data_IF_781677764394
#
_entry.id   IF_781677764394
#
_cell.length_a   1.000
_cell.length_b   1.000
_cell.length_c   1.000
_cell.angle_alpha   90.00
_cell.angle_beta   90.00
_cell.angle_gamma   90.00
#
_symmetry.space_group_name_H-M   'P 1'
#
loop_
_entity.id
_entity.type
_entity.pdbx_description
1 polymer ?
#
# COMPACT_ATOMS: atom_id res chain seq x y z
N UNK A 1 -8.31 -16.10 -16.82
CA UNK A 1 -7.63 -15.04 -17.49
C UNK A 1 -8.05 -13.79 -15.79
N UNK A 2 -6.62 -13.23 -15.44
CA UNK A 2 -6.69 -12.05 -14.05
C UNK A 2 -7.20 -10.85 -15.19
N UNK A 3 -8.22 -10.12 -15.09
CA UNK A 3 -8.75 -8.96 -16.09
C UNK A 3 -7.39 -7.76 -15.54
N UNK A 4 -7.57 -6.89 -16.35
CA UNK A 4 -6.50 -5.77 -16.30
C UNK A 4 -7.69 -4.86 -15.47
N UNK A 5 -8.16 -4.49 -14.48
CA UNK A 5 -8.16 -3.67 -13.82
C UNK A 5 -7.68 -2.42 -13.79
N UNK A 6 -7.84 -0.95 -14.45
CA UNK A 6 -6.99 0.32 -14.01
C UNK A 6 -7.34 0.66 -12.52
N UNK A 7 -6.43 1.26 -12.11
CA UNK A 7 -6.34 2.24 -11.23
C UNK A 7 -7.37 3.06 -10.99
N UNK A 8 -8.05 3.05 -9.88
CA UNK A 8 -9.77 4.77 -10.07
C UNK A 8 -8.76 6.15 -9.63
N UNK A 9 -9.26 7.25 -10.01
CA UNK A 9 -9.37 8.42 -9.57
C UNK A 9 -8.62 8.69 -8.10
N UNK A 10 -8.87 8.31 -6.88
CA UNK A 10 -8.76 8.40 -6.22
C UNK A 10 -7.25 7.30 -5.57
N UNK A 11 -7.30 6.12 -5.84
CA UNK A 11 -6.12 5.67 -5.76
C UNK A 11 -4.85 6.70 -6.58
N UNK A 12 -5.03 7.11 -7.48
CA UNK A 12 -3.97 7.81 -8.48
C UNK A 12 -3.80 9.19 -7.40
N UNK A 13 -5.00 9.66 -6.88
CA UNK A 13 -4.95 11.27 -6.15
C UNK A 13 -3.99 10.94 -4.49
N UNK A 14 -4.60 9.34 -4.50
CA UNK A 14 -3.78 9.49 -2.78
C UNK A 14 -2.05 9.26 -3.05
N UNK A 15 -1.38 8.86 -4.07
CA UNK A 15 -0.40 8.51 -4.61
C UNK A 15 0.40 10.16 -5.08
N UNK A 16 -0.30 11.01 -5.74
CA UNK A 16 -0.16 12.11 -5.83
C UNK A 16 -0.26 13.08 -4.50
N UNK A 17 -0.95 12.31 -3.44
CA UNK A 17 -0.49 13.37 -2.35
C UNK A 17 0.15 13.33 -1.16
N UNK A 18 0.78 11.64 -1.87
CA UNK A 18 2.42 11.43 -1.23
C UNK A 18 3.81 11.80 -1.60
N UNK A 19 3.39 12.04 -2.87
CA UNK A 19 4.59 12.80 -3.58
C UNK A 19 4.39 13.94 -3.48
N UNK A 20 2.91 14.59 -3.24
CA UNK A 20 3.29 16.16 -2.98
C UNK A 20 4.27 16.42 -1.16
N UNK A 21 3.70 15.66 -0.40
CA UNK A 21 3.72 15.57 1.02
C UNK A 21 5.67 15.10 1.02
N UNK A 22 5.98 14.50 -0.35
CA UNK A 22 7.48 14.20 -0.34
C UNK A 22 8.04 15.54 -0.57
N UNK A 23 7.90 15.86 -1.14
CA UNK A 23 8.24 17.55 -2.17
C UNK A 23 8.18 18.19 -1.41
N UNK A 24 7.16 18.62 -0.63
CA UNK A 24 6.98 19.16 0.58
C UNK A 24 8.34 19.58 1.45
N UNK A 25 7.95 18.23 1.91
CA UNK A 25 9.10 17.97 3.18
C UNK A 25 10.93 18.11 2.51
N UNK A 26 10.93 17.87 1.21
CA UNK A 26 12.22 17.67 0.67
C UNK A 26 12.92 19.49 0.49
N UNK A 27 12.09 20.29 0.14
CA UNK A 27 11.61 21.70 0.33
C UNK A 27 11.59 22.53 1.28
N UNK A 28 11.49 22.27 2.38
CA UNK A 28 11.22 22.45 3.88
C UNK A 28 10.42 22.99 4.23
N UNK A 29 8.94 22.51 3.46
CA UNK A 29 7.52 22.97 3.43
C UNK A 29 6.89 21.99 4.41
N UNK A 30 5.82 22.71 5.06
CA UNK A 30 4.66 21.98 6.15
C UNK A 30 4.35 21.10 4.73
N UNK A 31 3.85 19.87 4.69
CA UNK A 31 3.00 18.68 4.48
C UNK A 31 1.56 19.12 3.97
N UNK A 32 0.94 18.42 3.05
CA UNK A 32 -0.61 19.30 2.70
C UNK A 32 -0.51 20.25 2.05
N UNK A 33 0.39 21.42 1.60
CA UNK A 33 0.42 22.05 0.77
C UNK A 33 0.70 21.87 -0.52
N UNK A 34 0.51 22.64 -1.34
CA UNK A 34 0.61 22.56 -2.86
C UNK A 34 2.20 22.95 -3.13
N UNK A 35 2.88 22.06 -3.65
CA UNK A 35 4.11 21.69 -3.79
C UNK A 35 4.43 23.05 -5.21
N UNK A 36 6.12 23.15 -5.40
CA UNK A 36 6.69 23.70 -6.68
C UNK A 36 6.23 22.67 -7.59
N UNK A 37 6.19 23.13 -8.93
CA UNK A 37 5.99 21.98 -9.75
C UNK A 37 7.16 20.90 -10.09
N UNK A 38 8.05 21.97 -10.37
CA UNK A 38 9.75 20.86 -10.24
C UNK A 38 10.05 19.85 -8.72
N UNK A 39 9.59 20.83 -7.95
CA UNK A 39 9.57 19.83 -6.45
C UNK A 39 8.80 18.58 -6.74
N UNK A 40 7.89 18.49 -7.21
CA UNK A 40 6.52 17.57 -7.20
C UNK A 40 6.75 16.82 -8.45
N UNK A 41 7.63 17.00 -9.47
CA UNK A 41 8.23 16.25 -10.18
C UNK A 41 9.40 15.33 -10.12
N UNK A 42 10.42 15.73 -8.78
CA UNK A 42 11.45 14.95 -8.65
C UNK A 42 11.06 14.07 -7.68
N UNK A 43 9.88 14.73 -6.80
CA UNK A 43 9.67 13.43 -5.84
C UNK A 43 8.56 12.38 -5.94
N UNK A 44 7.83 12.76 -7.24
CA UNK A 44 7.40 11.99 -8.30
C UNK A 44 8.02 10.52 -8.72
N UNK A 45 9.48 10.95 -9.75
CA UNK A 45 10.57 10.68 -9.92
C UNK A 45 11.10 9.89 -8.97
N UNK A 46 11.64 10.33 -7.87
CA UNK A 46 12.12 9.46 -6.53
C UNK A 46 11.48 8.35 -6.13
N UNK A 47 10.55 8.78 -5.42
CA UNK A 47 9.12 7.56 -5.48
C UNK A 47 9.10 6.06 -6.34
N UNK A 48 9.03 6.50 -7.76
CA UNK A 48 8.90 5.47 -8.78
C UNK A 48 10.15 5.12 -8.92
N UNK A 49 11.54 6.11 -8.49
CA UNK A 49 13.00 5.04 -8.76
C UNK A 49 13.13 4.33 -7.83
N UNK A 50 12.59 4.50 -6.32
CA UNK A 50 12.94 4.06 -5.25
C UNK A 50 12.40 2.53 -4.73
N UNK A 51 10.43 2.45 -5.87
CA UNK A 51 10.03 1.01 -6.10
C UNK A 51 10.28 0.22 -7.20
N UNK A 52 10.99 1.02 -8.23
CA UNK A 52 12.30 0.20 -9.25
C UNK A 52 12.76 -0.81 -8.76
N UNK A 53 13.50 -0.09 -8.00
CA UNK A 53 14.75 -0.87 -7.27
C UNK A 53 14.52 -2.07 -6.22
N UNK A 54 12.93 -2.02 -6.06
CA UNK A 54 12.52 -3.47 -5.48
C UNK A 54 11.29 -4.46 -5.97
N UNK A 55 11.22 -3.38 -7.27
CA UNK A 55 10.66 -4.58 -8.28
C UNK A 55 11.09 -4.66 -9.19
N UNK A 56 11.88 -6.30 -9.08
CA UNK A 56 12.66 -6.94 -10.12
C UNK A 56 11.81 -6.83 -11.49
N UNK A 57 11.52 -5.53 -11.96
CA UNK A 57 10.88 -5.68 -13.43
C UNK A 57 12.07 -5.35 -14.76
N UNK A 58 11.96 -6.39 -15.18
CA UNK A 58 12.69 -6.64 -16.62
C UNK A 58 12.26 -6.07 -18.02
N UNK A 59 12.24 -4.86 -18.48
CA UNK A 59 11.90 -4.31 -19.34
C UNK A 59 12.37 -5.17 -20.92
N UNK A 60 11.61 -5.20 -21.64
CA UNK A 60 12.14 -5.89 -23.36
C UNK A 60 12.68 -4.98 -23.60
N UNK A 61 14.04 -5.35 -24.42
CA UNK A 61 14.54 -5.09 -24.86
C UNK A 61 14.71 -4.49 -26.44
N UNK A 62 13.28 -4.84 -26.76
CA UNK A 62 12.67 -4.36 -28.41
C UNK A 62 10.90 -3.91 -28.02
N UNK A 63 10.68 -3.11 -27.15
CA UNK A 63 9.29 -3.22 -26.70
C UNK A 63 8.07 -2.65 -27.95
N UNK A 64 8.77 -2.15 -29.08
CA UNK A 64 7.38 -1.73 -30.06
C UNK A 64 7.83 -3.21 -31.12
N UNK A 65 9.06 -3.61 -31.11
CA UNK A 65 8.72 -4.92 -32.27
C UNK A 65 8.64 -6.17 -31.55
N UNK A 66 8.41 -6.36 -30.32
CA UNK A 66 7.51 -7.16 -29.87
C UNK A 66 5.87 -7.02 -30.05
N UNK A 67 5.61 -5.84 -29.53
CA UNK A 67 4.08 -5.54 -30.01
C UNK A 67 3.91 -5.56 -31.40
N UNK A 68 4.68 -5.29 -32.05
CA UNK A 68 3.98 -5.69 -33.55
C UNK A 68 4.08 -6.99 -34.17
N UNK A 69 5.05 -7.91 -33.44
CA UNK A 69 4.88 -9.39 -34.01
C UNK A 69 3.91 -9.73 -33.44
N UNK A 70 3.60 -9.34 -31.78
CA UNK A 70 2.32 -9.98 -31.26
C UNK A 70 0.89 -9.82 -32.26
N UNK A 71 0.98 -8.20 -32.48
CA UNK A 71 -0.47 -8.04 -33.62
C UNK A 71 -0.44 -8.55 -34.92
N UNK A 72 0.88 -8.88 -35.35
CA UNK A 72 0.97 -9.75 -36.78
C UNK A 72 0.48 -11.22 -36.50
N UNK A 73 0.42 -11.60 -35.62
CA UNK A 73 0.12 -12.98 -34.92
C UNK A 73 -1.86 -13.26 -35.25
N UNK A 74 -1.92 -11.69 -34.55
CA UNK A 74 -3.95 -12.07 -34.79
C UNK A 74 -4.58 -12.45 -35.89
N UNK A 75 -5.33 -13.25 -35.80
CA UNK A 75 -6.41 -13.78 -37.18
C UNK A 75 -7.84 -12.72 -36.96
N UNK A 76 -8.37 -12.36 -35.47
CA UNK A 76 -9.50 -11.84 -34.78
C UNK A 76 -9.15 -11.19 -33.87
N UNK A 77 -10.82 -10.63 -33.01
CA UNK A 77 -10.48 -10.07 -32.28
C UNK A 77 -11.33 -10.84 -31.08
N UNK A 78 -11.46 -12.16 -30.47
CA UNK A 78 -12.56 -12.12 -29.45
C UNK A 78 -12.20 -11.71 -28.09
N UNK A 79 -13.25 -11.31 -27.24
CA UNK A 79 -12.60 -10.69 -26.20
C UNK A 79 -11.88 -11.48 -25.50
N UNK A 80 -11.04 -12.45 -25.48
CA UNK A 80 -9.84 -12.95 -24.78
C UNK A 80 -8.59 -12.22 -25.69
N UNK A 81 -8.73 -11.99 -26.67
CA UNK A 81 -7.70 -11.29 -28.10
C UNK A 81 -7.64 -9.89 -27.76
N UNK A 82 -8.58 -9.20 -27.69
CA UNK A 82 -8.56 -7.75 -27.15
C UNK A 82 -8.20 -7.53 -25.56
N UNK A 83 -8.43 -8.65 -24.63
CA UNK A 83 -7.32 -8.45 -23.47
C UNK A 83 -6.23 -8.41 -23.30
N UNK A 84 -5.95 -9.65 -24.43
CA UNK A 84 -4.12 -10.38 -24.42
C UNK A 84 -3.57 -8.77 -25.06
N UNK A 85 -4.33 -8.04 -26.28
CA UNK A 85 -4.10 -6.90 -27.30
C UNK A 85 -3.56 -5.37 -26.13
N UNK A 86 -4.57 -5.38 -25.12
CA UNK A 86 -4.38 -4.01 -24.59
C UNK A 86 -2.94 -4.38 -23.35
N UNK A 87 -3.29 -5.92 -22.85
CA UNK A 87 -2.33 -5.97 -22.29
C UNK A 87 -0.59 -5.62 -22.69
N UNK A 88 -0.46 -6.47 -23.88
CA UNK A 88 0.53 -6.21 -25.04
C UNK A 88 0.64 -4.81 -25.13
N UNK A 89 -0.20 -4.26 -25.32
CA UNK A 89 0.17 -2.57 -25.65
C UNK A 89 0.75 -1.76 -24.11
N UNK A 90 -0.17 -2.39 -23.22
CA UNK A 90 0.13 -1.86 -22.03
C UNK A 90 2.16 -1.90 -21.52
N UNK A 91 2.14 -3.19 -21.54
CA UNK A 91 3.57 -3.64 -21.51
C UNK A 91 4.80 -3.10 -22.10
N UNK A 92 4.09 -2.92 -23.86
CA UNK A 92 5.08 -2.18 -24.82
C UNK A 92 5.44 -0.74 -24.26
N UNK A 93 4.09 0.05 -23.71
CA UNK A 93 4.43 1.61 -22.92
C UNK A 93 5.02 1.68 -22.02
N UNK A 94 4.85 0.67 -20.88
CA UNK A 94 5.89 0.38 -19.53
C UNK A 94 7.39 0.88 -20.12
N UNK A 95 7.43 -0.91 -21.16
CA UNK A 95 9.19 -0.94 -21.46
C UNK A 95 9.52 0.26 -22.04
N UNK A 96 8.77 0.79 -22.84
CA UNK A 96 9.35 2.46 -23.41
C UNK A 96 9.81 3.38 -22.80
N UNK A 97 8.58 3.34 -21.40
CA UNK A 97 9.07 4.53 -20.38
C UNK A 97 10.60 4.16 -19.61
N UNK A 98 10.51 2.76 -19.18
CA UNK A 98 11.76 2.08 -18.62
C UNK A 98 12.86 2.18 -19.15
N UNK A 99 12.81 2.23 -20.57
CA UNK A 99 13.92 2.28 -21.81
C UNK A 99 14.46 3.52 -21.77
N UNK A 100 13.91 4.56 -22.06
CA UNK A 100 13.97 6.05 -22.22
C UNK A 100 14.10 6.71 -21.36
N UNK A 101 13.36 6.94 -19.78
CA UNK A 101 13.60 7.48 -18.72
C UNK A 101 13.71 7.15 -17.57
N UNK A 102 14.11 5.75 -17.82
CA UNK A 102 14.09 4.70 -16.33
C UNK A 102 12.91 4.56 -15.47
N UNK A 103 12.01 5.27 -15.79
CA UNK A 103 10.64 5.38 -15.16
C UNK A 103 9.37 4.77 -15.42
N UNK A 104 8.41 4.51 -15.09
CA UNK A 104 7.37 4.02 -15.33
C UNK A 104 5.88 5.03 -15.84
N UNK A 105 5.02 4.47 -16.23
CA UNK A 105 3.78 5.18 -16.20
C UNK A 105 3.03 4.85 -15.23
N UNK A 106 2.33 6.20 -14.32
CA UNK A 106 0.79 5.56 -13.65
C UNK A 106 -0.49 6.12 -14.19
N UNK A 107 -0.46 6.33 -15.68
CA UNK A 107 -1.73 6.59 -16.22
C UNK A 107 -2.60 5.41 -15.80
N UNK A 108 -4.05 5.92 -15.20
CA UNK A 108 -5.06 4.94 -15.11
C UNK A 108 -5.27 3.83 -16.36
N UNK A 109 -5.01 3.98 -17.32
CA UNK A 109 -4.99 2.72 -18.52
C UNK A 109 -4.14 1.83 -19.06
N UNK A 110 -3.02 2.28 -18.00
CA UNK A 110 -1.38 1.87 -18.00
C UNK A 110 -1.18 1.19 -16.73
N UNK A 111 -1.69 1.54 -15.55
CA UNK A 111 -1.26 0.96 -14.39
C UNK A 111 -2.55 0.26 -13.43
N UNK A 112 -1.98 -0.76 -13.10
CA UNK A 112 -3.67 -1.79 -12.64
C UNK A 112 -3.78 -1.31 -11.68
N UNK A 113 -4.84 -1.49 -10.26
CA UNK A 113 -5.12 -1.09 -9.45
C UNK A 113 -4.38 -1.99 -8.03
N UNK A 114 -3.74 -3.23 -8.49
CA UNK A 114 -3.68 -3.96 -7.58
C UNK A 114 -1.54 -3.14 -7.79
N UNK A 115 -1.32 -3.12 -8.53
CA UNK A 115 0.16 -2.50 -8.97
C UNK A 115 0.16 -1.13 -7.91
N UNK A 116 -0.98 0.22 -8.72
CA UNK A 116 -1.09 1.29 -7.68
C UNK A 116 -0.88 0.76 -5.91
N UNK A 117 -1.91 0.32 -5.78
CA UNK A 117 -1.93 -0.05 -3.92
C UNK A 117 -0.44 -0.44 -3.64
N UNK A 118 0.17 -1.85 -4.33
CA UNK A 118 1.61 -1.89 -4.12
C UNK A 118 2.36 -0.53 -4.12
N UNK A 119 1.95 0.50 -5.26
CA UNK A 119 2.80 1.53 -5.06
C UNK A 119 2.86 2.56 -4.19
N UNK A 120 1.24 2.73 -3.64
CA UNK A 120 0.71 3.47 -2.78
C UNK A 120 1.59 2.74 -1.05
N UNK A 121 1.79 1.62 -0.80
CA UNK A 121 1.97 1.22 0.14
C UNK A 121 3.23 1.35 0.36
N UNK A 122 3.91 1.25 -0.47
CA UNK A 122 5.51 1.42 -0.46
C UNK A 122 6.00 2.56 -0.31
N UNK A 123 5.37 3.94 -1.16
CA UNK A 123 5.63 4.83 -0.86
C UNK A 123 5.54 5.78 0.48
N UNK A 124 4.39 5.11 1.23
CA UNK A 124 3.51 5.61 2.52
C UNK A 124 5.15 5.12 3.49
N UNK A 125 5.22 3.76 3.14
CA UNK A 125 6.47 3.24 4.01
C UNK A 125 7.88 3.89 4.12
N UNK A 126 7.93 4.39 2.73
CA UNK A 126 9.09 4.98 2.84
C UNK A 126 9.21 6.96 3.53
N UNK A 127 7.87 7.38 3.25
CA UNK A 127 8.11 8.60 3.87
C UNK A 127 7.82 8.20 5.72
N UNK A 128 6.92 6.62 5.96
CA UNK A 128 7.37 6.24 7.31
C UNK A 128 8.35 6.57 7.70
N UNK A 129 9.49 5.34 7.11
CA UNK A 129 10.87 5.16 7.58
C UNK A 129 11.84 6.34 7.63
N UNK A 130 11.73 7.60 6.75
CA UNK A 130 11.54 8.85 7.00
C UNK A 130 11.32 9.81 7.76
N UNK A 131 10.34 9.72 8.90
CA UNK A 131 9.79 9.50 9.85
C UNK A 131 8.88 11.22 8.79
N UNK A 132 8.68 11.09 7.66
CA UNK A 132 7.90 12.09 7.02
C UNK A 132 5.99 12.24 7.10
N UNK A 133 5.44 13.13 8.16
CA UNK A 133 4.25 13.12 8.55
C UNK A 133 3.61 12.72 7.16
N UNK A 134 2.15 11.90 7.42
CA UNK A 134 1.29 11.73 5.96
C UNK A 134 0.42 13.14 6.76
N UNK A 135 -0.25 13.87 5.35
CA UNK A 135 -1.19 14.58 5.13
C UNK A 135 -2.83 13.74 5.91
N UNK A 136 -3.93 14.51 6.12
CA UNK A 136 -4.74 13.73 7.41
C UNK A 136 -5.63 13.37 6.15
N UNK A 137 -5.67 13.93 4.77
CA UNK A 137 -6.63 13.36 3.75
C UNK A 137 -6.02 12.27 3.40
N UNK A 138 -4.71 11.58 3.69
CA UNK A 138 -4.42 10.45 2.91
C UNK A 138 -4.85 9.56 3.46
N UNK A 139 -4.76 9.57 4.96
CA UNK A 139 -5.16 8.34 6.34
C UNK A 139 -6.61 8.52 6.35
N UNK A 140 -7.66 9.50 5.91
CA UNK A 140 -9.03 9.69 5.80
C UNK A 140 -9.91 8.97 4.48
N UNK A 141 -8.82 8.95 3.54
CA UNK A 141 -9.68 8.40 1.97
C UNK A 141 -8.87 6.58 2.11
N UNK A 142 -8.04 6.85 3.19
CA UNK A 142 -7.75 5.21 2.76
C UNK A 142 -8.45 4.35 4.09
N UNK A 143 -8.97 4.82 4.76
CA UNK A 143 -9.88 4.61 6.04
C UNK A 143 -11.11 4.20 5.48
N UNK A 144 -11.97 5.48 5.09
CA UNK A 144 -13.14 5.49 4.23
C UNK A 144 -13.32 4.46 3.40
N UNK A 145 -12.19 3.86 2.12
CA UNK A 145 -12.42 3.26 0.89
C UNK A 145 -11.66 1.93 1.13
N UNK A 146 -10.76 1.87 1.88
CA UNK A 146 -10.06 0.51 1.71
C UNK A 146 -9.58 0.15 3.46
N UNK A 147 -10.42 0.16 4.39
CA UNK A 147 -10.11 0.44 5.88
C UNK A 147 -9.11 -0.87 6.30
N UNK A 148 -9.62 -2.19 5.69
CA UNK A 148 -9.14 -3.28 6.20
C UNK A 148 -7.62 -2.98 5.87
N UNK A 149 -7.53 -2.37 4.51
CA UNK A 149 -5.69 -2.50 3.98
C UNK A 149 -5.05 -1.43 4.59
N UNK A 150 -5.97 -0.55 4.85
CA UNK A 150 -5.34 0.88 5.97
C UNK A 150 -4.53 0.37 7.67
N UNK A 151 -5.76 -0.71 8.34
CA UNK A 151 -5.26 -1.16 9.42
C UNK A 151 -4.02 -2.17 9.12
N UNK A 152 -4.03 -3.18 8.00
CA UNK A 152 -3.19 -3.85 7.38
C UNK A 152 -1.69 -3.08 7.26
N UNK A 153 -1.50 -1.90 6.60
CA UNK A 153 -0.36 -1.04 6.40
C UNK A 153 0.31 -0.51 7.58
N UNK A 154 -1.20 -0.10 8.90
CA UNK A 154 -0.75 0.49 10.17
C UNK A 154 0.36 -0.90 10.70
N UNK A 155 -0.73 -2.05 10.81
CA UNK A 155 0.02 -2.88 11.65
C UNK A 155 1.84 -3.39 11.25
N UNK A 156 1.52 -3.85 9.52
CA UNK A 156 2.97 -4.17 9.27
C UNK A 156 4.17 -3.19 9.48
N UNK A 157 3.96 -1.54 9.58
CA UNK A 157 4.78 -0.62 9.74
C UNK A 157 4.51 0.29 11.19
N UNK A 158 4.34 -0.46 12.17
CA UNK A 158 4.15 -0.03 13.54
C UNK A 158 3.72 1.90 13.33
N UNK A 159 2.48 1.43 12.41
CA UNK A 159 1.99 3.01 12.45
C UNK A 159 0.83 3.02 13.37
N UNK A 160 0.72 4.26 14.12
CA UNK A 160 -0.26 4.29 15.18
C UNK A 160 -1.82 4.94 13.75
N UNK A 161 -2.96 3.77 13.96
CA UNK A 161 -3.89 4.55 13.06
C UNK A 161 -4.94 5.49 13.20
N UNK A 162 -4.80 5.99 14.40
CA UNK A 162 -5.13 7.74 14.31
C UNK A 162 -4.23 8.91 14.03
N UNK A 163 -2.93 8.37 14.56
CA UNK A 163 -1.73 9.72 14.01
C UNK A 163 -0.64 9.52 13.35
N UNK A 164 -0.45 8.25 13.06
CA UNK A 164 1.17 7.99 12.38
C UNK A 164 2.25 7.68 13.19
N UNK A 165 2.28 7.54 14.23
CA UNK A 165 3.31 7.94 15.24
C UNK A 165 3.46 5.65 15.46
N UNK A 166 4.97 5.85 16.26
CA UNK A 166 5.21 4.95 16.42
C UNK A 166 3.96 4.23 17.44
N UNK A 167 3.59 2.45 17.12
CA UNK A 167 2.60 2.28 17.51
C UNK A 167 3.36 0.41 17.86
N UNK A 168 2.25 0.39 18.96
CA UNK A 168 2.06 -1.44 19.73
C UNK A 168 1.09 -2.09 18.74
N UNK A 169 0.92 -4.00 18.81
CA UNK A 169 -0.25 -4.14 18.26
C UNK A 169 -1.35 -3.62 19.39
N UNK A 170 -2.58 -3.42 19.40
CA UNK A 170 -3.43 -3.81 19.98
C UNK A 170 -4.61 -4.80 19.76
N UNK A 171 -5.32 -5.30 20.47
CA UNK A 171 -6.52 -6.18 20.46
C UNK A 171 -7.67 -5.35 20.82
N UNK A 172 -8.29 -4.77 19.79
CA UNK A 172 -9.50 -4.39 19.77
C UNK A 172 -10.87 -5.12 20.54
N UNK A 173 -10.79 -6.20 20.32
CA UNK A 173 -11.77 -7.77 21.27
C UNK A 173 -10.85 -7.51 22.51
N UNK A 174 -12.09 -7.65 23.76
CA UNK A 174 -11.56 -8.20 25.21
C UNK A 174 -10.52 -9.02 25.55
N UNK A 175 -9.69 -9.70 25.74
CA UNK A 175 -9.54 -11.18 25.76
C UNK A 175 -9.27 -11.27 27.10
N UNK A 176 -9.70 -10.66 28.26
CA UNK A 176 -9.79 -11.08 29.76
C UNK A 176 -8.56 -11.20 30.15
N UNK A 177 -9.09 -12.31 30.71
CA UNK A 177 -7.23 -12.85 31.55
C UNK A 177 -6.34 -13.73 30.32
N UNK A 178 -7.40 -14.00 29.27
CA UNK A 178 -6.12 -14.63 28.69
C UNK A 178 -4.79 -13.99 28.21
N UNK A 179 -3.37 -13.85 28.56
CA UNK A 179 -2.45 -13.61 27.90
C UNK A 179 -2.03 -14.01 26.94
N UNK A 180 -0.72 -13.42 26.48
CA UNK A 180 -0.21 -13.61 24.81
C UNK A 180 0.30 -15.09 24.92
N UNK A 181 0.17 -16.25 26.03
CA UNK A 181 0.18 -17.68 25.51
C UNK A 181 -0.73 -18.25 24.79
N UNK A 182 -2.15 -17.87 24.75
CA UNK A 182 -3.13 -18.24 24.82
C UNK A 182 -3.69 -17.23 22.51
N UNK A 183 -2.77 -16.70 22.40
CA UNK A 183 -3.08 -15.66 21.41
C UNK A 183 -2.41 -16.44 20.03
N UNK A 184 -3.69 -16.78 19.43
CA UNK A 184 -3.36 -17.55 17.70
C UNK A 184 -3.64 -16.11 16.85
N UNK A 185 -3.98 -15.14 17.06
CA UNK A 185 -3.84 -14.19 16.49
C UNK A 185 -5.41 -14.27 15.27
N UNK A 186 -6.25 -15.51 15.49
CA UNK A 186 -7.13 -15.51 14.45
C UNK A 186 -8.31 -15.23 14.88
N UNK A 187 -8.98 -15.00 16.09
CA UNK A 187 -10.48 -14.76 16.74
C UNK A 187 -10.80 -13.83 17.09
N UNK A 188 -9.35 -12.72 17.01
CA UNK A 188 -9.62 -11.37 17.84
C UNK A 188 -9.48 -10.28 16.73
N UNK A 189 -10.01 -9.42 16.79
CA UNK A 189 -9.77 -8.08 15.65
C UNK A 189 -8.31 -7.11 15.97
N UNK A 190 -7.65 -7.21 15.29
CA UNK A 190 -6.43 -5.83 16.04
C UNK A 190 -6.14 -4.89 14.90
N UNK A 191 -5.55 -4.16 16.14
CA UNK A 191 -5.01 -2.59 15.48
C UNK A 191 -4.07 -2.64 15.60
N UNK A 192 -2.89 -1.39 15.41
CA UNK A 192 -1.76 -0.34 15.93
C UNK A 192 -1.97 0.62 16.34
N UNK A 193 -1.31 0.97 17.94
CA UNK A 193 -1.76 2.25 18.38
C UNK A 193 -0.17 2.46 19.05
N UNK A 194 -0.22 3.88 18.95
CA UNK A 194 0.82 4.37 19.75
C UNK A 194 0.25 4.12 21.50
N UNK A 195 1.54 4.70 22.09
CA UNK A 195 0.85 4.47 23.76
C UNK A 195 -0.29 5.71 24.36
N UNK A 196 0.22 6.74 23.45
CA UNK A 196 -0.88 8.02 23.92
C UNK A 196 -2.66 7.10 23.33
N UNK A 197 -2.89 6.79 22.58
CA UNK A 197 -4.19 6.30 22.00
C UNK A 197 -4.15 4.79 23.22
N UNK A 198 -3.64 4.14 23.01
CA UNK A 198 -3.42 3.03 23.24
C UNK A 198 -4.32 3.11 24.84
N UNK A 199 -3.54 3.89 25.79
CA UNK A 199 -3.99 4.56 26.73
C UNK A 199 -5.18 5.17 27.02
N UNK A 200 -5.33 5.48 25.95
CA UNK A 200 -6.69 6.47 26.00
C UNK A 200 -8.00 5.52 25.95
N UNK A 201 -7.84 4.41 24.78
CA UNK A 201 -8.70 3.64 24.43
C UNK A 201 -9.13 2.71 26.27
N UNK A 202 -7.93 2.75 26.39
CA UNK A 202 -7.84 1.58 28.06
C UNK A 202 -8.76 2.27 28.77
N UNK A 203 -8.63 3.60 29.02
CA UNK A 203 -9.39 4.76 29.74
C UNK A 203 -10.82 4.64 29.24
N UNK A 204 -11.01 5.04 28.33
CA UNK A 204 -12.34 5.03 27.72
C UNK A 204 -12.38 4.82 26.09
N UNK A 205 -13.60 3.67 26.79
CA UNK A 205 -13.93 2.71 25.50
C UNK A 205 -14.35 3.71 24.40
N UNK A 206 -15.19 5.22 24.55
CA UNK A 206 -15.77 5.67 23.35
C UNK A 206 -14.38 6.69 22.65
N UNK A 207 -13.33 6.56 22.88
CA UNK A 207 -12.35 6.70 22.26
C UNK A 207 -12.18 5.56 20.61
N UNK A 208 -12.72 4.21 21.04
CA UNK A 208 -13.02 3.35 19.46
C UNK A 208 -13.70 4.70 18.59
N UNK A 209 -15.19 5.02 18.81
CA UNK A 209 -16.04 5.44 18.08
C UNK A 209 -15.52 7.34 17.60
N UNK A 210 -15.04 7.38 18.60
CA UNK A 210 -14.67 8.62 18.30
C UNK A 210 -12.97 8.93 17.41
N UNK A 211 -12.37 7.60 16.61
CA UNK A 211 -11.16 7.73 16.21
C UNK A 211 -12.07 6.68 14.85
N UNK A 212 -12.43 5.88 14.46
CA UNK A 212 -13.45 4.98 13.76
C UNK A 212 -12.32 3.91 13.64
N UNK A 213 -12.09 3.50 15.26
CA UNK A 213 -11.39 2.29 15.04
C UNK A 213 -12.36 1.21 15.03
N UNK A 214 -12.19 0.12 14.77
CA UNK A 214 -13.38 -1.27 14.39
C UNK A 214 -12.10 -2.47 14.47
N UNK A 215 -10.59 -2.05 13.80
CA UNK A 215 -9.83 -3.44 13.77
C UNK A 215 -10.21 -4.38 12.73
N UNK A 216 -9.04 -5.22 12.14
CA UNK A 216 -9.21 -6.44 11.52
C UNK A 216 -8.98 -7.77 11.88
N UNK A 217 -9.63 -8.94 11.61
CA UNK A 217 -9.47 -10.00 11.60
C UNK A 217 -8.47 -10.42 11.03
N UNK A 218 -7.32 -11.06 11.49
CA UNK A 218 -5.48 -11.77 10.32
C UNK A 218 -6.14 -12.93 10.18
N UNK A 219 -5.58 -13.20 8.31
CA UNK A 219 -5.69 -14.52 7.44
C UNK A 219 -4.39 -14.94 8.46
N UNK A 220 -3.71 -16.07 8.18
CA UNK A 220 -2.60 -17.06 8.19
C UNK A 220 -1.43 -16.59 7.68
N UNK A 221 -1.65 -16.01 6.60
CA UNK A 221 -0.41 -15.27 6.04
C UNK A 221 -0.13 -14.10 6.81
N UNK A 222 -1.24 -12.98 7.49
CA UNK A 222 -0.83 -11.91 7.34
C UNK A 222 -0.27 -12.36 9.18
N UNK A 223 -0.62 -12.99 9.99
CA UNK A 223 0.09 -13.54 11.30
C UNK A 223 1.55 -14.31 10.92
N UNK A 224 1.60 -14.86 10.02
CA UNK A 224 3.07 -15.12 9.51
C UNK A 224 4.33 -13.89 9.67
N UNK A 225 3.42 -12.97 8.46
CA UNK A 225 4.29 -11.44 8.52
C UNK A 225 4.47 -10.49 9.94
N UNK A 226 3.41 -10.26 10.29
CA UNK A 226 3.36 -9.78 11.61
C UNK A 226 3.93 -10.36 13.01
N UNK A 227 4.09 -11.43 13.05
CA UNK A 227 5.35 -12.16 13.50
C UNK A 227 6.72 -12.22 13.69
N UNK A 228 7.51 -11.60 12.22
CA UNK A 228 8.39 -10.92 12.51
C UNK A 228 8.58 -9.52 12.35
N UNK A 229 6.99 -8.56 13.02
CA UNK A 229 7.22 -7.65 13.39
C UNK A 229 7.01 -7.66 14.58
N UNK A 230 6.33 -8.43 15.46
CA UNK A 230 5.70 -8.68 16.59
C UNK A 230 6.46 -9.36 17.04
N UNK A 231 7.54 -10.06 17.69
CA UNK A 231 7.87 -11.70 17.56
C UNK A 231 7.32 -11.60 19.10
N UNK A 232 6.50 -11.25 19.81
CA UNK A 232 6.19 -11.26 21.14
C UNK A 232 4.55 -11.80 21.22
N UNK A 233 4.03 -11.46 19.90
CA UNK A 233 2.64 -11.74 19.57
C UNK A 233 2.11 -12.91 19.53
N UNK A 234 1.34 -13.33 19.37
CA UNK A 234 0.50 -14.84 18.55
C UNK A 234 1.23 -16.18 18.79
N UNK A 235 1.64 -16.64 20.26
CA UNK A 235 2.35 -17.09 20.56
C UNK A 235 1.73 -18.64 20.59
N UNK A 236 0.12 -18.86 20.72
CA UNK A 236 -0.17 -19.66 20.65
C UNK A 236 0.06 -20.44 19.14
N UNK A 237 -0.10 -19.42 17.90
CA UNK A 237 -0.01 -19.35 17.16
C UNK A 237 0.74 -20.73 16.26
N UNK A 238 0.10 -21.85 15.83
CA UNK A 238 0.48 -22.63 14.78
C UNK A 238 0.16 -22.68 13.61
N UNK A 239 0.79 -22.59 12.33
CA UNK A 239 0.10 -23.05 11.18
C UNK A 239 -0.19 -24.47 10.88
N UNK A 240 -1.03 -24.67 10.37
CA UNK A 240 -1.76 -25.74 9.84
C UNK A 240 -1.24 -26.27 9.25
N UNK A 241 -0.10 -27.39 9.15
CA UNK A 241 0.31 -28.63 8.52
C UNK A 241 -1.28 -29.23 7.38
N UNK A 242 -1.39 -28.61 6.15
CA UNK A 242 -2.27 -29.19 5.56
C UNK A 242 -2.44 -30.64 5.05
N UNK A 243 -3.25 -31.33 5.83
CA UNK A 243 -3.67 -32.21 5.45
C UNK A 243 -4.00 -32.31 3.57
#
# INVERSE_FOLDING_TARGET
MKEFIPHTAEQHRTWEWIASDLANWNTGNKVGVTPDLLAHEKARFQLKQAFLSVMNYKPSNKPIEEFQSFVDKMVGLSEEQRLDLKLAHIKSMQDMYFKKEKTFSVAMNLFSKQKMTELIDFSLALLKEHNIPFRKAITEMLKEQEYEHYVWFCLKYKACEVCGNVGELHHVDQRGSKGYKTDDGRNERVTCLCRKHHSEIHADARAYEKYGIHGIYLTDSMIEKLKLVYPNQFKAYRRAEND
#
